data_IF_257617888923
#
_entry.id   IF_257617888923
#
_cell.length_a   1.000
_cell.length_b   1.000
_cell.length_c   1.000
_cell.angle_alpha   90.00
_cell.angle_beta   90.00
_cell.angle_gamma   90.00
#
_symmetry.space_group_name_H-M   'P 1'
#
loop_
_entity.id
_entity.type
_entity.pdbx_description
1 polymer ?
#
# COMPACT_ATOMS: atom_id res chain seq x y z
N UNK A 1 -10.26 -8.87 -2.19
CA UNK A 1 -9.86 -9.94 -2.50
C UNK A 1 -10.02 -11.03 -1.73
N UNK A 2 -9.83 -12.27 -2.25
CA UNK A 2 -9.70 -13.54 -1.84
C UNK A 2 -8.51 -13.77 -0.39
N UNK A 3 -8.63 -14.43 0.32
CA UNK A 3 -7.95 -14.88 1.41
C UNK A 3 -6.99 -15.79 0.63
N UNK A 4 -5.52 -15.36 1.64
CA UNK A 4 -4.17 -15.66 1.14
C UNK A 4 -3.57 -16.46 1.90
N UNK A 5 -3.08 -17.65 2.08
CA UNK A 5 -1.72 -17.94 2.67
C UNK A 5 -1.01 -17.52 3.08
N UNK A 6 -0.55 -17.85 4.30
CA UNK A 6 1.45 -17.31 4.66
C UNK A 6 2.14 -18.11 3.63
N UNK A 7 1.36 -19.37 3.01
CA UNK A 7 2.65 -19.87 1.85
C UNK A 7 2.68 -18.57 0.67
N UNK A 8 0.89 -18.39 0.34
CA UNK A 8 0.95 -17.63 -0.93
C UNK A 8 1.54 -16.13 -0.78
N UNK A 9 1.68 -15.59 0.44
CA UNK A 9 2.39 -14.24 0.82
C UNK A 9 4.13 -14.54 0.79
N UNK A 10 4.43 -15.68 1.25
CA UNK A 10 5.87 -15.91 1.10
C UNK A 10 6.38 -15.88 -0.75
N UNK A 11 5.49 -16.72 -1.02
CA UNK A 11 5.68 -16.81 -2.19
C UNK A 11 5.74 -15.62 -3.22
N UNK A 12 5.08 -14.88 -3.00
CA UNK A 12 4.61 -13.54 -3.81
C UNK A 12 6.03 -12.48 -3.80
N UNK A 13 6.83 -12.60 -2.36
CA UNK A 13 7.81 -11.81 -2.14
C UNK A 13 9.36 -12.80 -3.09
N UNK A 14 9.54 -14.08 -3.14
CA UNK A 14 10.61 -15.14 -3.40
C UNK A 14 11.01 -15.41 -2.30
N UNK A 15 12.14 -16.13 -2.55
CA UNK A 15 12.76 -16.81 -1.81
C UNK A 15 13.70 -16.28 -0.59
N UNK A 16 13.96 -15.00 -0.55
CA UNK A 16 15.26 -14.19 -0.23
C UNK A 16 15.18 -13.02 0.72
N UNK A 17 13.75 -13.10 1.13
CA UNK A 17 13.40 -11.84 2.14
C UNK A 17 12.97 -12.39 3.50
N UNK A 18 13.45 -12.04 4.39
CA UNK A 18 13.46 -12.39 5.98
C UNK A 18 11.99 -11.44 6.01
N UNK A 19 11.12 -12.04 5.83
CA UNK A 19 9.26 -11.68 6.07
C UNK A 19 8.65 -11.40 7.20
N UNK A 20 8.54 -10.86 7.58
CA UNK A 20 7.55 -10.61 9.25
C UNK A 20 5.93 -10.21 8.69
N UNK A 21 5.00 -11.89 8.91
CA UNK A 21 3.79 -11.93 8.28
C UNK A 21 3.28 -10.94 9.34
N UNK A 22 2.00 -10.97 8.70
CA UNK A 22 0.72 -10.31 9.56
C UNK A 22 -0.21 -11.47 10.28
N UNK A 23 -0.39 -11.16 11.06
CA UNK A 23 -1.91 -11.87 11.78
C UNK A 23 -2.67 -12.09 10.68
N UNK A 24 -3.08 -13.32 10.47
CA UNK A 24 -3.71 -13.38 9.02
C UNK A 24 -4.98 -13.65 9.38
N UNK A 25 -5.77 -13.83 10.66
CA UNK A 25 -6.67 -14.04 11.41
C UNK A 25 -7.31 -12.95 11.70
N UNK A 26 -6.83 -11.43 11.86
CA UNK A 26 -7.21 -10.57 12.06
C UNK A 26 -7.75 -9.52 10.35
N UNK A 27 -7.27 -9.64 9.45
CA UNK A 27 -7.72 -9.80 8.16
C UNK A 27 -9.37 -9.98 7.84
N UNK A 28 -9.83 -8.60 7.51
CA UNK A 28 -11.04 -8.61 6.93
C UNK A 28 -10.72 -8.75 5.50
N UNK A 29 -10.62 -9.97 4.78
CA UNK A 29 -10.53 -9.89 3.86
C UNK A 29 -11.47 -9.36 2.86
N UNK A 30 -12.67 -9.49 2.66
CA UNK A 30 -13.62 -8.79 1.87
C UNK A 30 -13.29 -7.20 1.74
N UNK A 31 -12.82 -6.14 2.72
CA UNK A 31 -12.49 -5.42 2.95
C UNK A 31 -11.16 -4.93 2.61
N UNK A 32 -10.32 -5.78 1.57
CA UNK A 32 -9.45 -5.75 0.75
C UNK A 32 -8.90 -6.06 -0.59
N UNK A 33 -8.65 -4.72 -1.24
CA UNK A 33 -8.21 -5.01 -2.41
C UNK A 33 -6.88 -5.21 -3.50
N UNK A 34 -6.40 -5.14 -1.91
CA UNK A 34 -4.69 -5.62 -1.69
C UNK A 34 -4.12 -5.86 -0.23
N UNK A 35 -3.32 -7.13 -0.30
CA UNK A 35 -2.77 -7.23 1.11
C UNK A 35 -1.60 -6.16 1.15
N UNK A 36 -2.06 -5.24 2.51
CA UNK A 36 -0.67 -4.41 2.97
C UNK A 36 -0.61 -4.50 4.52
N UNK A 37 1.04 -4.45 4.85
CA UNK A 37 1.11 -3.97 6.75
C UNK A 37 2.23 -3.25 6.75
N UNK A 38 1.94 -2.81 7.54
CA UNK A 38 3.61 -2.15 8.16
C UNK A 38 4.33 -3.29 9.39
N UNK A 39 5.70 -3.21 9.01
CA UNK A 39 6.68 -4.07 9.72
C UNK A 39 6.03 -2.99 11.48
N UNK A 40 6.75 -4.11 12.24
CA UNK A 40 6.51 -3.48 13.30
C UNK A 40 7.88 -2.42 13.82
N UNK A 41 9.13 -2.25 13.26
CA UNK A 41 9.88 -1.28 13.57
C UNK A 41 9.40 -0.25 12.90
N UNK A 42 8.21 0.23 11.62
CA UNK A 42 7.72 0.75 11.23
C UNK A 42 8.13 1.71 10.44
N UNK A 43 9.58 0.75 10.17
CA UNK A 43 10.55 1.86 8.71
C UNK A 43 10.17 1.08 7.59
N UNK A 44 10.00 -0.29 7.68
CA UNK A 44 9.50 -1.26 6.75
C UNK A 44 7.57 -1.19 6.29
N UNK A 45 6.91 -1.19 5.48
CA UNK A 45 5.85 -1.77 4.79
C UNK A 45 5.92 -2.88 3.93
N UNK A 46 4.81 -3.49 3.64
CA UNK A 46 4.65 -4.83 2.74
C UNK A 46 3.28 -4.55 1.85
N UNK A 47 3.28 -4.79 0.49
CA UNK A 47 2.34 -4.69 0.15
C UNK A 47 2.27 -6.38 -0.94
N UNK A 48 1.07 -6.71 -1.02
CA UNK A 48 0.98 -8.04 -1.85
C UNK A 48 -0.21 -7.48 -2.64
N UNK A 49 -0.37 -7.79 -4.42
CA UNK A 49 -1.06 -7.64 -4.83
C UNK A 49 -1.08 -8.24 -6.28
N UNK A 50 -2.30 -8.93 -6.60
CA UNK A 50 -2.32 -9.51 -7.74
C UNK A 50 -2.14 -8.50 -8.93
N UNK A 51 -1.63 -9.09 -10.08
CA UNK A 51 -1.00 -8.21 -11.65
C UNK A 51 -2.16 -8.47 -12.02
N UNK A 52 -2.05 -7.35 -12.90
CA UNK A 52 -3.55 -7.45 -13.82
C UNK A 52 -2.84 -7.95 -15.42
N UNK A 53 -1.50 -8.39 -15.81
CA UNK A 53 -1.14 -9.03 -16.91
C UNK A 53 -0.88 -10.25 -16.66
N UNK A 54 -0.61 -11.06 -16.00
CA UNK A 54 -0.48 -12.62 -15.59
C UNK A 54 -0.94 -12.91 -14.39
N UNK A 55 -2.33 -12.23 -13.49
CA UNK A 55 -2.44 -12.54 -12.67
C UNK A 55 -2.10 -13.38 -11.70
N UNK A 56 -0.60 -13.50 -11.51
CA UNK A 56 0.16 -13.96 -10.55
C UNK A 56 -0.20 -12.37 -9.23
N UNK A 57 0.74 -13.02 -8.22
CA UNK A 57 1.08 -12.22 -6.70
C UNK A 57 2.10 -11.71 -7.01
N UNK A 58 2.38 -10.90 -6.51
CA UNK A 58 3.39 -9.85 -6.39
C UNK A 58 3.23 -8.97 -5.28
N UNK A 59 4.79 -9.47 -4.18
CA UNK A 59 5.33 -8.69 -3.11
C UNK A 59 6.31 -7.80 -3.30
N UNK A 60 6.03 -6.78 -2.46
CA UNK A 60 6.82 -5.33 -2.80
C UNK A 60 7.07 -5.20 -1.07
N UNK A 61 8.85 -5.18 -0.84
CA UNK A 61 9.19 -4.14 0.20
C UNK A 61 9.36 -2.53 -0.30
N UNK A 62 8.63 -2.27 0.55
CA UNK A 62 8.50 -0.39 0.95
C UNK A 62 9.48 0.21 1.78
N UNK A 63 10.34 0.53 1.89
CA UNK A 63 10.96 1.87 2.85
C UNK A 63 9.99 2.96 3.29
N UNK A 64 9.17 2.60 3.85
CA UNK A 64 8.51 3.89 5.23
C UNK A 64 9.81 5.43 5.67
N UNK A 65 9.41 6.36 5.50
CA UNK A 65 9.54 7.21 6.37
C UNK A 65 8.71 8.24 6.92
N UNK A 66 8.27 8.60 7.71
CA UNK A 66 7.68 9.16 9.14
C UNK A 66 7.35 10.96 8.07
N UNK A 67 7.31 11.29 8.15
CA UNK A 67 6.63 12.42 7.88
C UNK A 67 6.41 13.54 8.81
N UNK A 68 7.47 14.12 9.28
CA UNK A 68 7.17 14.74 10.67
C UNK A 68 5.59 16.36 10.40
N UNK A 69 5.11 15.88 11.17
CA UNK A 69 3.54 16.78 11.26
C UNK A 69 3.69 18.24 11.77
N UNK A 70 3.85 18.92 10.47
CA UNK A 70 3.68 20.36 10.47
C UNK A 70 2.07 21.00 10.48
N UNK A 71 1.86 22.17 11.66
CA UNK A 71 0.46 22.34 11.95
C UNK A 71 0.44 22.85 10.52
N UNK A 72 -1.14 22.50 9.88
CA UNK A 72 -2.10 23.26 9.10
C UNK A 72 -1.19 22.55 7.90
N UNK A 73 -0.77 21.48 7.53
CA UNK A 73 -0.32 20.89 6.45
C UNK A 73 -1.33 19.65 6.30
N UNK A 74 -1.85 19.74 4.67
CA UNK A 74 -2.74 18.37 4.48
C UNK A 74 -1.95 17.52 3.23
N UNK A 75 -1.69 16.57 3.76
CA UNK A 75 -1.15 15.27 2.59
C UNK A 75 -2.20 14.07 2.05
N UNK A 76 -2.04 14.80 0.60
CA UNK A 76 -2.97 13.90 0.05
C UNK A 76 -2.11 12.27 -0.60
N UNK A 77 -2.76 11.05 -0.31
CA UNK A 77 -2.57 9.62 -0.59
C UNK A 77 -2.72 9.27 -2.44
N UNK A 78 -0.98 9.45 -2.69
CA UNK A 78 -1.12 9.04 -4.29
C UNK A 78 -1.84 8.08 -4.78
N UNK A 79 -2.42 7.34 -3.63
CA UNK A 79 -3.26 6.21 -3.92
C UNK A 79 -4.72 6.42 -3.99
N UNK A 80 -5.10 6.06 -2.64
CA UNK A 80 -6.50 5.90 -2.59
C UNK A 80 -7.19 7.90 -2.55
N UNK A 81 -5.79 8.55 -2.79
CA UNK A 81 -6.17 10.41 -2.37
C UNK A 81 -7.50 10.68 -1.24
N UNK A 82 -7.06 9.74 -0.22
CA UNK A 82 -7.56 10.46 1.06
C UNK A 82 -6.34 11.18 1.79
N UNK A 83 -7.46 12.31 2.07
CA UNK A 83 -6.33 13.81 2.94
C UNK A 83 -6.12 13.85 3.80
N UNK A 84 -5.26 13.47 4.35
CA UNK A 84 -4.81 13.30 5.57
C UNK A 84 -4.70 15.13 6.39
N UNK A 85 -4.79 15.42 7.47
CA UNK A 85 -4.50 16.57 8.10
C UNK A 85 -3.46 15.42 8.97
N UNK A 86 -2.60 16.80 9.62
CA UNK A 86 -1.51 16.32 10.73
C UNK A 86 -0.39 14.98 11.01
N UNK A 87 -0.49 14.62 9.69
CA UNK A 87 0.52 13.55 9.39
C UNK A 87 0.08 11.54 9.40
N UNK A 88 -1.24 11.80 8.85
CA UNK A 88 -1.41 10.44 8.79
C UNK A 88 -1.23 9.62 6.99
N UNK A 89 -0.27 10.66 6.77
CA UNK A 89 0.22 10.17 5.58
C UNK A 89 1.86 9.86 5.59
N UNK A 90 2.70 9.03 5.31
CA UNK A 90 3.98 8.49 5.13
C UNK A 90 4.59 8.33 3.68
N UNK A 91 5.97 9.00 4.01
CA UNK A 91 6.45 8.33 2.13
C UNK A 91 7.12 7.10 2.43
N UNK A 92 6.43 6.63 1.55
CA UNK A 92 7.17 5.24 0.95
C UNK A 92 8.17 5.15 -0.14
N UNK A 93 8.92 4.38 -0.05
CA UNK A 93 10.20 4.12 -1.42
C UNK A 93 10.63 2.59 -1.89
N UNK A 94 10.09 2.53 -2.54
CA UNK A 94 10.69 1.27 -3.72
C UNK A 94 12.25 1.16 -4.58
N UNK A 95 12.67 0.09 -4.24
CA UNK A 95 13.85 0.65 -5.19
C UNK A 95 13.35 -0.37 -6.61
N UNK A 96 14.38 0.43 -7.35
CA UNK A 96 13.47 -0.17 -8.92
C UNK A 96 14.40 -1.24 -9.13
N UNK A 97 13.70 -2.46 -9.47
CA UNK A 97 13.77 -4.07 -9.45
C UNK A 97 15.04 -4.06 -10.48
N UNK A 98 16.24 -4.38 -10.44
CA UNK A 98 17.34 -4.92 -11.22
C UNK A 98 18.39 -3.04 -11.36
N UNK A 99 18.18 -2.96 -10.67
CA UNK A 99 18.43 -1.48 -10.14
C UNK A 99 20.02 -1.51 -9.44
N UNK A 100 20.21 -2.66 -8.91
CA UNK A 100 21.41 -2.90 -8.00
C UNK A 100 21.30 -1.33 -6.90
N UNK A 101 20.11 -0.74 -6.57
CA UNK A 101 19.84 -0.02 -5.29
C UNK A 101 19.81 1.42 -5.47
N UNK A 102 20.15 1.74 -7.06
CA UNK A 102 20.60 3.05 -7.63
C UNK A 102 19.68 3.62 -8.14
N UNK A 103 18.52 3.45 -8.21
CA UNK A 103 16.83 3.94 -8.58
C UNK A 103 15.83 3.54 -8.06
N UNK A 104 15.04 4.58 -6.81
CA UNK A 104 14.11 4.42 -6.73
C UNK A 104 12.94 5.75 -6.88
N UNK A 105 11.82 4.83 -6.34
CA UNK A 105 10.25 5.56 -6.88
C UNK A 105 9.72 5.71 -5.34
N UNK A 106 9.70 6.68 -5.00
CA UNK A 106 8.86 7.36 -3.79
C UNK A 106 7.28 8.33 -4.05
N UNK A 107 6.27 7.49 -3.43
CA UNK A 107 5.23 8.42 -3.02
C UNK A 107 4.64 9.30 -1.86
N UNK A 108 3.43 9.65 -1.40
CA UNK A 108 3.10 9.85 -0.18
C UNK A 108 1.82 8.76 -0.25
N UNK A 109 1.75 8.19 0.68
CA UNK A 109 1.11 6.93 1.11
C UNK A 109 0.21 7.18 2.38
N UNK A 110 -0.63 6.80 2.63
CA UNK A 110 -1.37 6.41 4.01
C UNK A 110 -0.13 5.84 4.99
N UNK A 111 -0.56 6.45 6.08
CA UNK A 111 0.99 6.16 6.78
C UNK A 111 1.32 4.65 6.97
N UNK A 112 -0.34 3.72 7.15
CA UNK A 112 -0.27 2.60 7.78
C UNK A 112 -0.97 1.67 6.08
N UNK A 113 -0.38 2.52 4.91
CA UNK A 113 -1.13 1.20 4.17
C UNK A 113 -2.57 0.78 3.72
N UNK A 114 -3.46 1.79 4.74
CA UNK A 114 -4.65 1.28 4.86
C UNK A 114 -5.79 2.25 3.75
N UNK A 115 -5.07 1.89 2.69
CA UNK A 115 -6.10 2.21 1.22
C UNK A 115 -7.53 2.15 0.91
N UNK A 116 -7.51 0.43 1.07
CA UNK A 116 -8.61 -0.33 0.68
C UNK A 116 -9.57 -0.33 1.88
N UNK A 117 -9.43 0.06 3.40
CA UNK A 117 -10.35 0.26 4.24
C UNK A 117 -10.54 1.76 4.34
N UNK A 118 -9.86 2.76 4.16
CA UNK A 118 -10.34 4.21 4.02
C UNK A 118 -10.92 4.52 2.64
N UNK A 119 -11.12 3.73 1.75
CA UNK A 119 -12.09 4.34 1.07
C UNK A 119 -13.54 3.49 1.19
N UNK A 120 -13.91 2.62 1.59
CA UNK A 120 -14.88 1.80 2.76
C UNK A 120 -15.44 2.81 3.86
N UNK A 121 -14.64 4.11 3.75
CA UNK A 121 -14.32 4.48 5.62
C UNK A 121 -14.75 3.95 6.39
N UNK A 122 -13.83 2.86 6.72
CA UNK A 122 -13.99 1.76 7.44
C UNK A 122 -12.85 2.07 9.06
N UNK A 123 -12.01 3.31 8.79
CA UNK A 123 -11.37 3.64 9.05
C UNK A 123 -11.07 5.02 9.66
N UNK A 124 -10.97 5.74 10.89
CA UNK A 124 -10.49 7.37 11.35
C UNK A 124 -9.53 7.45 11.07
N UNK A 125 -8.84 8.79 11.01
CA UNK A 125 -9.89 9.52 10.58
C UNK A 125 -9.90 10.17 9.49
N UNK A 126 -11.45 10.56 9.25
CA UNK A 126 -12.20 10.15 7.69
C UNK A 126 -11.69 11.60 6.94
N UNK A 127 -11.30 11.34 5.54
CA UNK A 127 -10.70 12.60 5.05
C UNK A 127 -11.06 13.79 5.09
N UNK A 128 -10.13 14.65 5.30
CA UNK A 128 -10.14 16.20 5.31
C UNK A 128 -11.35 16.47 4.18
N UNK A 129 -10.84 16.27 3.08
CA UNK A 129 -11.94 15.87 1.82
C UNK A 129 -13.34 14.84 1.37
N UNK A 130 -13.88 15.22 1.14
CA UNK A 130 -14.65 14.40 0.58
C UNK A 130 -15.05 14.09 -0.67
N UNK A 131 -15.44 12.79 -0.73
CA UNK A 131 -15.38 12.62 -2.84
C UNK A 131 -16.43 11.94 -3.21
N UNK A 132 -17.45 12.64 -4.17
CA UNK A 132 -18.36 12.16 -4.48
C UNK A 132 -18.56 10.81 -5.23
N UNK A 133 -17.16 10.00 -5.59
CA UNK A 133 -17.68 9.05 -6.21
C UNK A 133 -18.05 7.61 -5.51
N UNK A 134 -18.23 6.74 -5.93
CA UNK A 134 -19.02 5.60 -6.06
C UNK A 134 -17.52 4.37 -5.28
N UNK A 135 -17.77 3.19 -4.74
CA UNK A 135 -16.96 2.44 -4.27
C UNK A 135 -16.26 1.89 -5.16
N UNK A 136 -16.80 1.56 -5.86
CA UNK A 136 -16.11 0.69 -7.46
C UNK A 136 -15.53 1.60 -8.14
N UNK A 137 -15.56 2.95 -8.56
CA UNK A 137 -14.31 3.45 -9.13
C UNK A 137 -13.52 4.00 -8.29
N UNK A 138 -13.44 4.36 -6.88
CA UNK A 138 -12.29 4.20 -5.26
C UNK A 138 -11.54 3.05 -5.87
N UNK A 139 -12.07 1.75 -6.38
CA UNK A 139 -11.50 0.56 -5.85
C UNK A 139 -10.45 0.51 -7.32
N UNK A 140 -11.23 0.82 -8.17
CA UNK A 140 -10.27 0.95 -9.52
C UNK A 140 -9.36 1.84 -9.58
N UNK A 141 -9.60 2.98 -9.12
CA UNK A 141 -8.61 3.82 -9.16
C UNK A 141 -7.55 3.61 -8.07
N UNK A 142 -7.80 2.69 -7.05
CA UNK A 142 -6.10 2.57 -6.00
C UNK A 142 -5.62 1.52 -6.69
N UNK A 143 -6.42 0.65 -7.48
CA UNK A 143 -5.37 -0.87 -8.13
C UNK A 143 -4.76 -0.08 -8.87
N UNK A 144 -5.17 0.80 -9.72
CA UNK A 144 -4.45 1.64 -10.92
C UNK A 144 -3.34 2.47 -10.76
N UNK A 145 -3.49 3.19 -9.72
CA UNK A 145 -2.44 3.91 -9.15
C UNK A 145 -1.35 3.47 -8.59
N UNK A 146 -1.69 2.01 -7.88
CA UNK A 146 -0.57 0.84 -7.37
C UNK A 146 -0.06 0.15 -8.42
N UNK A 147 -0.47 -0.54 -9.04
CA UNK A 147 0.07 -1.04 -10.12
C UNK A 147 0.64 -0.24 -10.97
N UNK A 148 0.69 1.17 -11.26
CA UNK A 148 0.96 2.02 -12.14
C UNK A 148 2.47 2.12 -11.38
N UNK A 149 2.74 2.29 -10.27
CA UNK A 149 3.38 2.54 -9.11
C UNK A 149 4.99 1.43 -9.22
N UNK A 150 3.86 0.46 -9.14
CA UNK A 150 4.62 -1.02 -9.16
C UNK A 150 5.50 -1.44 -10.58
N UNK A 151 4.83 -0.65 -11.94
CA UNK A 151 4.85 -1.20 -13.10
C UNK A 151 6.25 -0.22 -13.31
N UNK A 152 6.44 1.19 -12.93
CA UNK A 152 7.77 2.13 -12.74
C UNK A 152 8.66 1.72 -12.13
N UNK A 153 8.55 0.47 -11.39
CA UNK A 153 9.45 -0.04 -10.11
C UNK A 153 9.25 -1.14 -11.10
N UNK A 154 9.22 -1.92 -11.48
CA UNK A 154 9.85 -3.24 -12.48
C UNK A 154 9.10 -4.34 -11.96
N UNK A 155 8.49 -4.25 -11.21
CA UNK A 155 7.83 -5.26 -10.14
C UNK A 155 6.60 -5.67 -10.90
N UNK A 156 5.87 -5.53 -11.82
CA UNK A 156 4.80 -5.69 -12.60
C UNK A 156 5.18 -5.39 -13.95
#
# INVERSE_FOLDING_TARGET
>A
MEALSGEDVKAAFGSNDELWLPVFEDIEWNHRDFLSWIHPSGHLGYIVTRSPNDGNLHGVVLRRYERRPRAARLDMCSICHHVHAMGGAAMFTLTEKGSGGRRTLSNVVCGDLGCSLRIRELVTPKSYMQENLYLEAKIWRILQHLHRWLTRAKYL
#
